data_IF_803020182962
#
_entry.id   IF_803020182962
#
_cell.length_a   1.000
_cell.length_b   1.000
_cell.length_c   1.000
_cell.angle_alpha   90.00
_cell.angle_beta   90.00
_cell.angle_gamma   90.00
#
_symmetry.space_group_name_H-M   'P 1'
#
loop_
_entity.id
_entity.type
_entity.pdbx_description
1 polymer ?
#
# COMPACT_ATOMS: atom_id res chain seq x y z
N UNK A 1 -4.07 -17.24 -96.86
CA UNK A 1 -4.32 -17.85 -95.44
C UNK A 1 -3.40 -16.93 -94.52
N UNK A 2 -3.82 -16.95 -93.49
CA UNK A 2 -3.46 -16.42 -92.29
C UNK A 2 -2.37 -16.85 -91.52
N UNK A 3 -1.04 -15.66 -91.31
CA UNK A 3 0.33 -15.77 -90.80
C UNK A 3 0.64 -15.25 -89.81
N UNK A 4 1.58 -16.17 -89.31
CA UNK A 4 1.68 -15.52 -88.01
C UNK A 4 2.70 -14.21 -87.63
N UNK A 5 1.81 -14.09 -86.09
CA UNK A 5 2.29 -12.25 -85.79
C UNK A 5 3.14 -12.27 -85.52
N UNK A 6 4.16 -11.29 -85.22
CA UNK A 6 5.20 -10.99 -84.30
C UNK A 6 5.14 -10.66 -82.89
N UNK A 7 5.83 -11.63 -81.41
CA UNK A 7 5.58 -10.57 -80.79
C UNK A 7 5.97 -9.03 -80.21
N UNK A 8 5.66 -7.87 -79.65
CA UNK A 8 5.87 -7.21 -79.50
C UNK A 8 5.88 -7.32 -77.27
N UNK A 9 6.98 -6.59 -77.55
CA UNK A 9 7.11 -6.00 -76.13
C UNK A 9 6.41 -4.49 -75.42
N UNK A 10 5.38 -4.42 -74.18
CA UNK A 10 5.05 -2.98 -73.54
C UNK A 10 5.62 -2.18 -73.16
N UNK A 11 6.23 -1.05 -73.09
CA UNK A 11 6.26 0.10 -72.16
C UNK A 11 5.31 0.47 -72.09
N UNK A 12 5.47 0.41 -70.88
CA UNK A 12 4.21 1.01 -69.35
C UNK A 12 4.98 2.44 -69.31
N UNK A 13 3.59 3.64 -68.99
CA UNK A 13 4.65 4.58 -68.80
C UNK A 13 5.49 4.81 -67.49
N UNK A 14 6.31 5.52 -67.44
CA UNK A 14 7.10 6.05 -66.20
C UNK A 14 6.19 6.48 -65.18
N UNK A 15 5.82 5.90 -64.15
CA UNK A 15 5.35 6.79 -63.15
C UNK A 15 5.96 6.88 -62.12
N UNK A 16 5.94 7.20 -60.82
CA UNK A 16 6.94 7.63 -59.82
C UNK A 16 6.06 6.56 -58.49
N UNK A 17 6.64 4.94 -58.55
CA UNK A 17 6.31 3.89 -57.90
C UNK A 17 7.28 4.09 -56.54
N UNK A 18 6.71 4.88 -55.70
CA UNK A 18 7.25 4.59 -54.50
C UNK A 18 6.49 5.88 -53.41
N UNK A 19 6.94 5.90 -52.31
CA UNK A 19 6.54 6.90 -51.25
C UNK A 19 7.35 8.39 -51.64
N UNK A 20 6.47 9.26 -51.55
CA UNK A 20 7.30 10.49 -51.86
C UNK A 20 7.97 11.26 -50.72
N UNK A 21 8.96 11.88 -51.00
CA UNK A 21 9.72 12.32 -49.86
C UNK A 21 8.90 13.29 -48.78
N UNK A 22 9.25 13.17 -47.73
CA UNK A 22 8.85 14.55 -46.59
C UNK A 22 8.22 15.72 -46.99
N UNK A 23 9.75 16.59 -47.93
CA UNK A 23 9.88 17.37 -48.32
C UNK A 23 8.51 18.11 -49.35
N UNK A 24 8.40 16.62 -50.61
CA UNK A 24 7.18 16.78 -51.24
C UNK A 24 5.82 16.63 -50.46
N UNK A 25 5.74 15.86 -49.78
CA UNK A 25 4.34 15.72 -48.88
C UNK A 25 4.29 16.94 -47.78
N UNK A 26 4.94 17.82 -47.53
CA UNK A 26 4.28 19.13 -46.68
C UNK A 26 4.53 20.29 -47.56
N UNK A 27 4.79 20.12 -48.75
CA UNK A 27 4.53 21.00 -49.89
C UNK A 27 3.11 20.90 -50.57
N UNK A 28 2.84 19.69 -50.36
CA UNK A 28 1.34 19.24 -50.63
C UNK A 28 -0.31 19.50 -49.59
N UNK A 29 0.72 19.07 -48.45
CA UNK A 29 -0.12 19.44 -47.67
C UNK A 29 -0.66 21.10 -47.89
N UNK A 30 0.84 21.83 -47.64
CA UNK A 30 0.50 23.34 -47.85
C UNK A 30 -0.40 23.73 -48.54
N UNK A 31 -0.45 23.36 -49.92
CA UNK A 31 -1.42 23.42 -50.81
C UNK A 31 -2.79 23.23 -51.08
N UNK A 32 -3.25 22.37 -50.01
CA UNK A 32 -4.53 22.08 -49.72
C UNK A 32 -5.74 23.62 -49.25
N UNK A 33 -6.66 23.21 -49.78
CA UNK A 33 -7.79 24.53 -49.68
C UNK A 33 -7.66 24.26 -48.11
N UNK A 34 -7.96 22.77 -47.17
CA UNK A 34 -7.99 22.74 -46.05
C UNK A 34 -7.30 23.24 -44.84
N UNK A 35 -5.79 23.41 -45.94
CA UNK A 35 -4.56 23.89 -44.68
C UNK A 35 -4.97 24.48 -43.82
N UNK A 36 -4.57 23.82 -42.26
CA UNK A 36 -4.73 24.53 -41.24
C UNK A 36 -5.94 24.14 -40.14
N UNK A 37 -6.74 23.84 -41.25
CA UNK A 37 -8.04 23.10 -40.22
C UNK A 37 -7.27 21.66 -39.67
N UNK A 38 -6.80 20.48 -40.64
CA UNK A 38 -6.46 19.45 -40.62
C UNK A 38 -5.04 19.03 -40.52
N UNK A 39 -3.85 20.25 -40.98
CA UNK A 39 -2.24 20.35 -40.79
C UNK A 39 -1.55 19.29 -39.51
N UNK A 40 -2.44 19.81 -38.16
CA UNK A 40 -2.08 19.40 -37.22
C UNK A 40 -2.32 18.13 -36.55
N UNK A 41 -1.40 17.37 -36.52
CA UNK A 41 -1.59 15.76 -36.13
C UNK A 41 -1.62 15.92 -34.50
N UNK A 42 -3.11 15.10 -34.04
CA UNK A 42 -3.35 15.21 -33.06
C UNK A 42 -3.11 13.21 -32.82
N UNK A 43 -2.33 13.27 -31.69
CA UNK A 43 -2.08 11.76 -31.30
C UNK A 43 -2.95 11.90 -30.12
N UNK A 44 -4.21 10.74 -30.31
CA UNK A 44 -5.36 10.40 -29.52
C UNK A 44 -4.56 9.22 -28.27
N UNK A 45 -5.05 9.38 -27.03
CA UNK A 45 -4.43 8.06 -26.00
C UNK A 45 -5.63 7.11 -26.92
N UNK A 46 -4.74 5.69 -26.83
CA UNK A 46 -5.72 4.82 -27.49
C UNK A 46 -6.44 4.20 -26.11
N UNK A 47 -7.57 3.12 -26.99
CA UNK A 47 -8.38 2.99 -26.03
C UNK A 47 -7.76 1.62 -24.98
N UNK A 48 -6.30 1.09 -25.79
CA UNK A 48 -5.65 -0.03 -25.09
C UNK A 48 -4.74 0.83 -23.95
N UNK A 49 -4.19 2.01 -23.80
CA UNK A 49 -3.30 2.50 -23.27
C UNK A 49 -3.99 2.97 -21.79
N UNK A 50 -5.50 3.37 -21.92
CA UNK A 50 -6.45 3.98 -20.65
C UNK A 50 -7.04 2.71 -20.59
N UNK A 51 -6.90 1.42 -21.04
CA UNK A 51 -7.04 0.33 -20.42
C UNK A 51 -6.44 -0.67 -19.47
N UNK A 52 -5.28 -0.20 -20.05
CA UNK A 52 -3.97 -0.81 -19.29
C UNK A 52 -3.87 0.05 -18.31
N UNK A 53 -3.73 1.38 -18.31
CA UNK A 53 -3.58 1.82 -16.78
C UNK A 53 -4.21 1.66 -15.85
N UNK A 54 -5.75 1.50 -16.26
CA UNK A 54 -6.72 0.96 -15.44
C UNK A 54 -6.41 -0.67 -14.46
N UNK A 55 -5.98 -1.06 -15.49
CA UNK A 55 -5.35 -2.49 -14.70
C UNK A 55 -4.50 -2.43 -14.31
N UNK A 56 -3.46 -1.46 -14.01
CA UNK A 56 -2.07 -1.28 -13.61
C UNK A 56 -2.82 -0.98 -12.14
N UNK A 57 -3.42 0.32 -12.30
CA UNK A 57 -4.00 0.54 -10.82
C UNK A 57 -4.74 -0.56 -10.35
N UNK A 58 -5.86 -0.68 -10.86
CA UNK A 58 -6.10 -2.18 -10.13
C UNK A 58 -5.37 -2.91 -9.37
N UNK A 59 -4.26 -3.13 -10.07
CA UNK A 59 -3.95 -3.95 -9.61
C UNK A 59 -2.58 -3.91 -8.13
N UNK A 60 -2.25 -2.59 -8.48
CA UNK A 60 -1.36 -2.05 -7.31
C UNK A 60 -2.38 -1.69 -5.94
N UNK A 61 -4.02 -0.99 -5.92
CA UNK A 61 -4.95 -1.59 -5.25
C UNK A 61 -5.34 -2.63 -4.20
N UNK A 62 -5.61 -3.43 -5.31
CA UNK A 62 -5.43 -5.20 -5.05
C UNK A 62 -4.00 -5.74 -4.17
N UNK A 63 -3.28 -5.47 -4.52
CA UNK A 63 -1.84 -5.75 -3.64
C UNK A 63 -1.45 -5.03 -2.46
N UNK A 64 -1.70 -3.83 -2.33
CA UNK A 64 -2.26 -2.92 -1.06
C UNK A 64 -3.29 -3.46 -0.31
N UNK A 65 -4.18 -3.80 -0.74
CA UNK A 65 -5.59 -4.06 0.19
C UNK A 65 -4.77 -5.54 0.63
N UNK A 66 -4.44 -5.85 0.12
CA UNK A 66 -4.00 -7.58 0.81
C UNK A 66 -2.80 -7.35 1.37
N UNK A 67 -1.70 -6.93 1.41
CA UNK A 67 -0.83 -5.94 2.28
C UNK A 67 -1.25 -5.86 3.50
N UNK A 68 -2.05 -4.84 3.37
CA UNK A 68 -3.01 -4.02 4.79
C UNK A 68 -3.54 -4.97 5.57
N UNK A 69 -4.09 -5.87 4.65
CA UNK A 69 -5.05 -7.48 5.47
C UNK A 69 -3.93 -8.43 6.11
N UNK A 70 -3.09 -8.83 5.19
CA UNK A 70 -1.86 -9.07 6.14
C UNK A 70 -1.32 -8.83 7.19
N UNK A 71 -1.03 -7.53 6.96
CA UNK A 71 -0.45 -6.97 8.40
C UNK A 71 -1.77 -7.08 9.40
N UNK A 72 -2.94 -6.24 9.49
CA UNK A 72 -3.86 -6.77 10.13
C UNK A 72 -4.03 -7.76 10.79
N UNK A 73 -4.09 -9.08 9.91
CA UNK A 73 -4.41 -10.80 10.42
C UNK A 73 -2.68 -10.93 11.28
N UNK A 74 -1.64 -10.59 11.05
CA UNK A 74 -0.46 -10.68 11.35
C UNK A 74 -0.48 -9.83 13.23
N UNK A 75 -1.13 -8.47 12.97
CA UNK A 75 -1.22 -7.87 14.64
C UNK A 75 -2.08 -8.45 15.65
N UNK A 76 -3.44 -8.81 14.75
CA UNK A 76 -4.14 -9.73 15.60
C UNK A 76 -3.72 -11.26 16.18
N UNK A 77 -2.85 -11.55 15.58
CA UNK A 77 -2.78 -12.73 15.98
C UNK A 77 -1.07 -12.27 16.77
N UNK A 78 -0.63 -11.54 16.73
CA UNK A 78 0.38 -11.20 17.95
C UNK A 78 -0.72 -10.52 18.99
N UNK A 79 -1.56 -9.99 19.00
CA UNK A 79 -2.10 -9.16 20.28
C UNK A 79 -2.60 -10.70 20.58
N UNK A 80 -3.51 -11.85 20.06
CA UNK A 80 -3.92 -12.89 20.87
C UNK A 80 -2.79 -13.67 21.48
N UNK A 81 -1.29 -14.01 20.61
CA UNK A 81 -0.58 -14.85 21.60
C UNK A 81 -0.10 -13.36 23.07
N UNK A 82 0.11 -12.57 23.17
CA UNK A 82 0.52 -11.67 24.02
C UNK A 82 -0.79 -11.84 24.88
N UNK A 83 -1.77 -11.86 24.56
CA UNK A 83 -3.26 -12.22 25.42
C UNK A 83 -3.52 -13.37 26.04
N UNK A 84 -2.71 -14.62 25.39
CA UNK A 84 -2.83 -15.74 25.97
C UNK A 84 -1.47 -15.76 26.96
N UNK A 85 -0.28 -14.99 26.72
CA UNK A 85 0.89 -15.16 27.18
C UNK A 85 0.66 -14.31 28.57
N UNK A 86 -0.29 -13.52 28.68
CA UNK A 86 -0.67 -12.70 29.60
C UNK A 86 -1.90 -13.29 31.08
N UNK A 87 -2.62 -14.10 30.02
CA UNK A 87 -3.33 -15.00 30.54
C UNK A 87 -2.92 -16.09 31.69
N UNK A 88 -2.06 -16.58 31.30
CA UNK A 88 -0.82 -18.10 31.82
C UNK A 88 -0.31 -17.25 32.74
N UNK A 89 0.15 -16.01 32.69
CA UNK A 89 1.54 -15.69 33.32
C UNK A 89 0.25 -15.20 34.54
N UNK A 90 -1.02 -14.74 34.63
CA UNK A 90 -2.19 -14.61 35.59
C UNK A 90 -2.99 -15.42 35.81
N UNK A 91 -3.03 -16.32 35.63
CA UNK A 91 -3.09 -18.08 36.07
C UNK A 91 -1.58 -18.45 36.66
N UNK A 92 -0.78 -18.45 36.43
CA UNK A 92 0.43 -18.65 37.59
C UNK A 92 0.68 -18.33 38.43
N UNK A 93 0.40 -16.71 38.50
CA UNK A 93 0.72 -15.68 39.47
C UNK A 93 -0.72 -15.97 40.62
N UNK A 94 -1.95 -16.66 40.25
CA UNK A 94 -3.09 -16.86 40.96
C UNK A 94 -2.78 -18.21 41.73
N UNK A 95 -2.03 -19.37 41.27
CA UNK A 95 -1.52 -20.69 41.56
C UNK A 95 -0.70 -20.06 42.74
N UNK A 96 0.48 -19.39 42.60
CA UNK A 96 1.32 -18.89 43.59
C UNK A 96 0.93 -18.50 44.65
N UNK A 97 -0.36 -17.73 44.29
CA UNK A 97 -0.89 -17.21 45.35
C UNK A 97 -1.57 -17.82 46.14
N UNK A 98 -2.54 -19.02 45.61
CA UNK A 98 -3.29 -20.03 46.65
C UNK A 98 -2.43 -20.57 47.03
N UNK A 99 -1.23 -21.42 46.73
CA UNK A 99 -0.39 -22.05 47.30
C UNK A 99 0.04 -20.99 49.07
N UNK A 100 0.30 -19.91 48.89
CA UNK A 100 0.51 -18.66 49.77
C UNK A 100 0.04 -19.09 50.67
N UNK A 101 -1.66 -19.56 50.33
CA UNK A 101 -2.66 -19.79 51.06
C UNK A 101 -3.38 -18.62 52.24
N UNK A 102 -4.35 -18.82 52.82
CA UNK A 102 -4.90 -17.75 54.34
C UNK A 102 -4.17 -17.47 54.79
N UNK A 103 -2.95 -18.00 55.08
CA UNK A 103 -1.40 -17.81 56.21
C UNK A 103 -0.80 -16.72 56.01
N UNK A 104 -0.32 -17.09 54.19
CA UNK A 104 0.14 -15.59 53.89
C UNK A 104 -0.67 -14.23 53.47
N UNK A 105 -1.86 -14.63 52.96
CA UNK A 105 -2.65 -13.81 53.19
C UNK A 105 -2.94 -12.54 54.20
N UNK A 106 -3.03 -13.48 55.68
CA UNK A 106 -3.68 -13.18 56.90
C UNK A 106 -1.82 -12.02 57.61
N UNK A 107 -0.88 -13.03 56.95
CA UNK A 107 0.49 -12.10 56.93
C UNK A 107 0.93 -10.40 56.26
N UNK A 108 0.32 -10.84 55.31
CA UNK A 108 0.61 -9.46 53.67
C UNK A 108 -0.52 -8.61 54.70
N UNK A 109 -1.67 -8.98 55.04
CA UNK A 109 -2.42 -7.69 55.85
C UNK A 109 -1.94 -6.86 57.11
N UNK A 110 -1.38 -8.46 57.86
CA UNK A 110 -0.68 -7.90 59.07
C UNK A 110 0.42 -6.74 58.77
N UNK A 111 0.94 -7.09 57.69
CA UNK A 111 2.20 -6.22 57.12
C UNK A 111 2.05 -4.97 56.72
N UNK A 112 0.78 -5.05 55.74
CA UNK A 112 0.11 -3.89 54.99
C UNK A 112 -0.30 -2.85 56.10
N UNK A 113 -0.92 -3.28 56.89
CA UNK A 113 -1.53 -2.32 58.06
C UNK A 113 -0.31 -2.16 58.76
N UNK A 114 0.41 -2.80 59.66
CA UNK A 114 1.50 -2.27 60.35
C UNK A 114 2.33 -1.35 59.17
N UNK A 115 2.71 -1.60 58.44
CA UNK A 115 3.20 -0.09 57.47
C UNK A 115 2.31 0.68 57.18
N UNK A 116 1.29 0.73 57.05
CA UNK A 116 0.51 2.17 57.08
C UNK A 116 0.12 2.78 58.54
N UNK A 117 0.68 2.39 59.48
CA UNK A 117 0.68 2.77 61.09
C UNK A 117 1.43 3.60 61.38
N UNK A 118 2.63 2.62 60.83
CA UNK A 118 3.74 2.91 61.41
C UNK A 118 4.36 4.69 60.44
N UNK A 119 3.99 4.38 59.31
CA UNK A 119 3.93 5.43 57.97
C UNK A 119 3.37 6.67 58.24
N UNK A 120 2.28 6.70 58.70
CA UNK A 120 1.11 7.48 58.92
C UNK A 120 1.55 8.06 60.53
N UNK A 121 2.00 7.57 60.93
CA UNK A 121 2.71 7.98 62.78
C UNK A 121 3.87 8.92 62.45
N UNK A 122 5.28 8.00 61.58
CA UNK A 122 6.41 8.52 61.50
C UNK A 122 6.18 9.84 60.69
N UNK A 123 5.82 9.50 59.54
CA UNK A 123 4.70 11.08 58.66
C UNK A 123 4.45 12.14 59.19
N UNK A 124 3.34 12.05 60.54
CA UNK A 124 3.07 12.79 61.33
C UNK A 124 3.79 13.23 62.05
N UNK A 125 5.08 12.50 62.78
CA UNK A 125 6.06 13.35 63.46
C UNK A 125 7.46 13.81 62.99
N UNK A 126 8.05 13.32 61.54
CA UNK A 126 8.52 14.44 60.90
C UNK A 126 8.17 15.39 60.68
N UNK A 127 6.81 15.56 59.96
CA UNK A 127 6.49 16.71 59.50
C UNK A 127 6.17 17.76 61.13
N UNK A 128 5.95 17.26 61.89
CA UNK A 128 5.59 18.16 63.26
C UNK A 128 6.72 18.34 63.92
N UNK A 129 8.07 17.46 63.88
CA UNK A 129 9.53 17.99 64.04
C UNK A 129 10.25 18.96 62.81
N UNK A 130 9.98 19.04 61.76
CA UNK A 130 10.27 19.62 60.73
C UNK A 130 9.58 20.99 60.69
N UNK A 131 8.70 20.86 60.50
CA UNK A 131 7.42 22.34 60.12
C UNK A 131 6.81 22.97 61.83
N UNK A 132 7.03 22.42 62.75
CA UNK A 132 6.77 23.41 63.80
C UNK A 132 5.38 23.02 64.34
N UNK A 133 4.64 22.64 65.08
CA UNK A 133 2.92 21.89 65.05
C UNK A 133 2.16 21.51 64.32
#
# INVERSE_FOLDING_TARGET
>A
APQMVQRANILPPQGQIGPITAGERDQIMKQSLIYGVYEKLVDRESAFEILSQKQELLAEEREQAEAEKERIRLEKEERRLQAEAERERRAEARRKKEERGIVGDLLEQVGRSATRQISSQLGRTITRSIFGA
#
